data_IF_030723531154
#
_entry.id   IF_030723531154
#
_cell.length_a   1.000
_cell.length_b   1.000
_cell.length_c   1.000
_cell.angle_alpha   90.00
_cell.angle_beta   90.00
_cell.angle_gamma   90.00
#
_symmetry.space_group_name_H-M   'P 1'
#
loop_
_entity.id
_entity.type
_entity.pdbx_description
1 polymer ?
#
# COMPACT_ATOMS: atom_id res chain seq x y z
N UNK A 1 -15.47 8.34 24.63
CA UNK A 1 -15.68 8.42 23.40
C UNK A 1 -14.14 8.20 22.74
N UNK A 2 -14.14 7.25 21.57
CA UNK A 2 -13.46 6.24 20.47
C UNK A 2 -13.42 7.13 19.44
N UNK A 3 -12.48 6.88 18.91
CA UNK A 3 -12.23 7.36 17.55
C UNK A 3 -11.80 6.09 16.60
N UNK A 4 -12.43 5.55 15.44
CA UNK A 4 -11.87 4.80 14.65
C UNK A 4 -12.29 4.71 13.43
N UNK A 5 -11.60 3.66 12.37
CA UNK A 5 -11.48 3.38 11.02
C UNK A 5 -12.26 2.11 11.16
N UNK A 6 -13.05 1.79 10.27
CA UNK A 6 -13.87 0.81 9.63
C UNK A 6 -13.54 0.45 8.21
N UNK A 7 -13.83 -1.25 7.68
CA UNK A 7 -13.41 -1.68 6.56
C UNK A 7 -12.36 -2.33 5.91
N UNK A 8 -11.18 -2.70 6.92
CA UNK A 8 -10.38 -2.76 6.54
C UNK A 8 -10.44 -4.32 6.65
N UNK A 9 -9.69 -5.35 5.54
CA UNK A 9 -9.68 -6.68 5.63
C UNK A 9 -8.67 -7.36 6.32
N UNK A 10 -7.49 -6.73 6.55
CA UNK A 10 -6.61 -8.28 7.26
C UNK A 10 -6.30 -6.84 8.19
N UNK A 11 -4.94 -7.23 9.09
CA UNK A 11 -4.21 -6.59 10.37
C UNK A 11 -3.20 -7.41 10.44
N UNK A 12 -2.18 -6.68 10.31
CA UNK A 12 -0.46 -7.34 10.02
C UNK A 12 0.36 -7.42 11.80
N UNK A 13 0.30 -8.95 12.02
CA UNK A 13 0.48 -9.22 12.93
C UNK A 13 2.50 -9.37 13.47
N UNK A 14 3.30 -8.82 12.79
CA UNK A 14 4.55 -8.56 12.67
C UNK A 14 4.52 -7.18 12.34
N UNK A 15 5.75 -6.53 12.65
CA UNK A 15 6.32 -5.24 11.50
C UNK A 15 6.86 -6.00 10.17
N UNK A 16 6.46 -5.61 9.08
CA UNK A 16 7.37 -6.28 7.87
C UNK A 16 8.36 -5.00 7.68
N UNK A 17 9.39 -5.04 6.35
CA UNK A 17 10.30 -4.35 6.26
C UNK A 17 10.26 -4.49 5.11
N UNK A 18 10.60 -3.84 3.93
CA UNK A 18 10.82 -3.93 2.78
C UNK A 18 11.53 -3.27 1.97
N UNK A 19 12.65 -3.35 0.90
CA UNK A 19 13.35 -2.50 0.17
C UNK A 19 12.51 -2.03 -0.99
N UNK A 20 12.06 -0.66 -1.22
CA UNK A 20 11.18 -0.09 -2.39
C UNK A 20 12.58 0.97 -2.94
N UNK A 21 11.73 0.83 -4.41
CA UNK A 21 12.66 1.66 -5.42
C UNK A 21 11.99 3.49 -5.54
N UNK A 22 10.87 3.50 -3.89
CA UNK A 22 10.42 4.91 -3.97
C UNK A 22 11.22 5.43 -3.44
N UNK A 23 12.49 6.61 -2.84
CA UNK A 23 13.11 7.63 -2.36
C UNK A 23 12.20 8.66 -2.44
N UNK A 24 12.01 9.47 -1.44
CA UNK A 24 11.26 10.68 -1.11
C UNK A 24 12.36 11.54 -0.30
N UNK A 25 12.07 12.58 -1.20
CA UNK A 25 13.38 13.41 -0.68
C UNK A 25 13.48 13.82 0.97
N UNK A 26 12.59 14.10 1.77
CA UNK A 26 12.89 13.42 3.21
C UNK A 26 12.22 12.24 3.97
N UNK A 27 12.71 11.65 4.88
CA UNK A 27 12.05 10.60 5.33
C UNK A 27 10.89 11.26 6.14
N UNK A 28 9.50 9.98 5.51
CA UNK A 28 7.94 10.10 6.07
C UNK A 28 8.15 8.79 7.26
N UNK A 29 7.61 9.29 8.38
CA UNK A 29 7.47 8.81 9.61
C UNK A 29 6.49 8.92 10.51
N UNK A 30 5.30 8.12 10.36
CA UNK A 30 4.35 7.60 10.94
C UNK A 30 3.68 6.80 11.83
N UNK A 31 2.83 7.22 12.55
CA UNK A 31 2.81 5.95 13.76
C UNK A 31 3.00 4.19 12.57
N UNK A 32 2.52 4.15 12.19
CA UNK A 32 2.27 2.76 11.42
C UNK A 32 3.41 2.63 10.14
N UNK A 33 3.62 3.80 9.63
CA UNK A 33 4.50 3.56 8.13
C UNK A 33 5.91 4.51 7.97
N UNK A 34 7.25 4.15 8.16
CA UNK A 34 8.37 4.88 7.80
C UNK A 34 8.83 4.36 6.62
N UNK A 35 9.41 5.47 5.67
CA UNK A 35 9.50 5.82 4.31
C UNK A 35 10.97 6.19 4.64
N UNK A 36 12.04 5.88 4.66
CA UNK A 36 13.12 6.16 4.88
C UNK A 36 13.46 7.22 3.25
N UNK A 37 14.61 8.13 3.28
CA UNK A 37 15.05 8.66 2.08
C UNK A 37 16.23 7.21 0.63
N UNK A 38 15.93 6.46 1.71
CA UNK A 38 16.86 4.82 0.86
C UNK A 38 15.88 4.11 0.20
N UNK A 39 14.85 4.40 0.39
CA UNK A 39 13.67 3.61 0.24
C UNK A 39 13.41 1.99 0.91
N UNK A 40 13.60 2.28 2.47
CA UNK A 40 13.72 1.27 3.20
C UNK A 40 12.14 1.41 4.03
N UNK A 41 10.71 0.68 3.17
CA UNK A 41 9.50 0.73 3.70
C UNK A 41 9.31 0.11 4.89
N UNK A 42 9.20 0.50 6.46
CA UNK A 42 8.65 -0.18 7.18
C UNK A 42 7.23 -0.02 7.10
N UNK A 43 6.50 -1.32 7.89
CA UNK A 43 5.07 -0.94 7.61
C UNK A 43 4.96 -1.79 9.19
N UNK A 44 4.80 -1.19 10.63
CA UNK A 44 4.62 -1.59 11.94
C UNK A 44 3.42 -2.83 12.19
N UNK A 45 3.72 -3.17 13.36
CA UNK A 45 2.70 -4.39 13.45
C UNK A 45 1.46 -3.41 13.68
N UNK A 46 0.24 -3.82 13.63
CA UNK A 46 -0.79 -3.91 13.71
C UNK A 46 -1.39 -2.57 12.13
N UNK A 47 -0.75 -2.72 11.69
CA UNK A 47 -1.49 -1.89 10.51
C UNK A 47 -2.50 -2.21 10.04
N UNK A 48 -3.53 -2.08 9.52
CA UNK A 48 -4.62 -2.87 8.84
C UNK A 48 -4.79 -2.18 7.10
N UNK A 49 -5.12 -2.72 6.44
CA UNK A 49 -5.30 -3.09 4.92
C UNK A 49 -6.30 -4.05 4.24
N UNK A 50 -6.38 -3.81 2.81
CA UNK A 50 -7.40 -4.25 2.01
C UNK A 50 -7.30 -5.18 1.48
N UNK A 51 -6.09 -5.72 1.53
CA UNK A 51 -5.32 -6.88 0.93
C UNK A 51 -5.38 -6.35 -1.01
N UNK A 52 -5.07 -7.55 -1.52
CA UNK A 52 -5.94 -7.29 -2.76
C UNK A 52 -6.99 -6.44 -3.36
N UNK A 53 -7.20 -5.45 -4.02
CA UNK A 53 -8.46 -4.56 -4.27
C UNK A 53 -9.08 -4.83 -5.75
N UNK A 54 -9.86 -4.44 -5.42
CA UNK A 54 -10.71 -4.67 -7.50
C UNK A 54 -11.38 -6.03 -7.28
N UNK A 55 -11.29 -6.06 -8.97
CA UNK A 55 -11.87 -7.74 -9.06
C UNK A 55 -10.56 -8.44 -8.94
N UNK A 56 -9.76 -8.26 -8.07
CA UNK A 56 -8.33 -9.26 -7.66
C UNK A 56 -8.77 -10.84 -6.72
N UNK A 57 -8.31 -11.64 -6.67
CA UNK A 57 -8.33 -12.83 -6.16
C UNK A 57 -7.43 -12.58 -4.90
N UNK A 58 -7.28 -12.73 -3.86
CA UNK A 58 -6.50 -12.58 -2.70
C UNK A 58 -5.98 -13.64 -2.65
N UNK A 59 -4.78 -13.89 -3.18
CA UNK A 59 -3.81 -15.21 -3.06
C UNK A 59 -2.32 -15.03 -2.51
N UNK A 60 -2.09 -16.18 -1.54
CA UNK A 60 -0.39 -15.91 -0.72
C UNK A 60 0.24 -15.06 -1.58
N UNK A 61 0.28 -15.16 -2.72
CA UNK A 61 1.74 -14.73 -3.13
C UNK A 61 1.11 -13.17 -3.87
N UNK A 62 0.36 -12.84 -3.26
CA UNK A 62 -0.26 -11.11 -3.32
C UNK A 62 -0.49 -10.29 -2.40
N UNK A 63 -0.45 -11.17 -1.35
CA UNK A 63 -0.49 -10.38 0.16
C UNK A 63 0.47 -9.57 0.39
N UNK A 64 1.47 -9.47 0.05
CA UNK A 64 3.08 -8.61 0.47
C UNK A 64 3.09 -7.59 -0.63
N UNK A 65 3.15 -7.69 -1.74
CA UNK A 65 2.71 -6.62 -2.97
C UNK A 65 1.07 -5.78 -2.58
N UNK A 66 0.02 -6.52 -2.36
CA UNK A 66 -1.04 -5.52 -1.92
C UNK A 66 -0.53 -4.88 -0.47
N UNK A 67 -0.18 -5.28 0.85
CA UNK A 67 0.62 -4.81 1.52
C UNK A 67 1.34 -3.07 1.17
N UNK A 68 2.18 -3.46 0.78
CA UNK A 68 3.26 -2.51 0.25
C UNK A 68 2.56 -1.37 -0.69
N UNK A 69 1.81 -1.76 -1.56
CA UNK A 69 1.24 -1.13 -2.35
C UNK A 69 0.15 -0.09 -1.38
N UNK A 70 -0.71 -0.78 -0.89
CA UNK A 70 -1.70 0.34 -0.10
C UNK A 70 -1.10 1.26 0.97
N UNK A 71 0.04 0.62 1.87
CA UNK A 71 0.88 1.61 2.36
C UNK A 71 1.32 2.58 1.31
N UNK A 72 2.09 2.33 0.50
CA UNK A 72 2.41 3.95 -0.18
C UNK A 72 0.97 4.53 -0.51
N UNK A 73 0.28 3.87 -1.05
CA UNK A 73 -0.83 4.54 -1.42
C UNK A 73 -1.83 5.61 -0.12
N UNK A 74 -1.29 5.01 1.10
CA UNK A 74 -1.94 5.95 2.11
C UNK A 74 -0.80 7.27 2.59
N UNK A 75 0.34 7.08 1.95
CA UNK A 75 1.37 7.74 2.46
C UNK A 75 0.75 9.09 1.00
N UNK A 76 0.47 8.51 -0.04
CA UNK A 76 0.05 9.00 -1.28
C UNK A 76 -1.18 10.40 -0.63
N UNK A 77 -2.02 9.50 -0.02
CA UNK A 77 -3.96 9.85 0.32
C UNK A 77 -3.32 11.17 1.47
N UNK A 78 -2.40 10.71 2.08
CA UNK A 78 -2.16 11.78 3.31
C UNK A 78 -1.24 12.99 2.83
N UNK A 79 -1.25 12.99 1.05
CA UNK A 79 -0.03 14.48 1.07
C UNK A 79 1.33 13.89 1.57
N UNK A 80 2.29 13.07 2.10
CA UNK A 80 3.46 12.79 2.64
C UNK A 80 4.23 11.69 1.51
N UNK A 81 3.74 11.33 0.54
CA UNK A 81 4.84 10.82 -0.80
C UNK A 81 3.74 11.86 -2.02
N UNK A 82 4.10 12.68 -2.55
CA UNK A 82 3.99 13.02 -4.00
C UNK A 82 3.26 12.14 -5.03
N UNK A 83 2.26 12.40 -5.64
CA UNK A 83 1.68 11.63 -6.82
C UNK A 83 2.81 11.12 -8.04
N UNK A 84 3.98 11.87 -8.06
CA UNK A 84 4.42 11.14 -8.90
C UNK A 84 5.57 9.75 -8.73
N UNK A 85 5.04 9.32 -7.65
CA UNK A 85 5.61 7.85 -7.25
C UNK A 85 4.71 7.00 -7.79
N UNK A 86 3.17 7.56 -7.72
CA UNK A 86 2.35 6.36 -7.67
C UNK A 86 2.37 5.16 -8.86
N UNK A 87 3.28 5.47 -9.73
CA UNK A 87 3.58 4.33 -11.05
C UNK A 87 4.69 3.70 -10.63
N UNK A 88 6.08 4.35 -9.69
CA UNK A 88 6.34 3.49 -8.90
C UNK A 88 6.22 2.50 -7.95
N UNK A 89 4.98 2.97 -7.68
CA UNK A 89 4.19 2.31 -6.14
C UNK A 89 3.36 0.88 -6.98
N UNK A 90 2.88 1.07 -8.11
CA UNK A 90 2.20 0.21 -9.04
C UNK A 90 3.35 -0.62 -9.31
N UNK A 91 4.81 -0.55 -10.04
CA UNK A 91 5.75 -1.60 -10.53
C UNK A 91 6.71 -2.03 -9.27
N UNK A 92 6.46 -1.57 -8.30
CA UNK A 92 7.11 -2.48 -6.89
C UNK A 92 6.09 -3.64 -6.50
N UNK A 93 4.53 -2.87 -6.62
CA UNK A 93 3.33 -4.09 -6.45
C UNK A 93 4.04 -5.19 -7.57
N UNK A 94 4.33 -4.77 -8.93
CA UNK A 94 4.29 -6.21 -9.47
C UNK A 94 5.35 -6.92 -9.47
N UNK A 95 6.62 -6.12 -9.19
CA UNK A 95 8.11 -6.76 -9.08
C UNK A 95 7.90 -7.83 -8.10
N UNK A 96 7.41 -7.67 -6.71
CA UNK A 96 6.58 -8.01 -4.72
C UNK A 96 6.24 -9.35 -5.83
N UNK A 97 4.94 -9.14 -6.76
CA UNK A 97 4.17 -10.21 -7.12
C UNK A 97 4.95 -11.15 -7.51
N UNK A 98 6.12 -11.13 -8.61
CA UNK A 98 6.79 -11.61 -9.38
C UNK A 98 7.69 -12.73 -8.39
N UNK A 99 8.10 -11.76 -7.42
CA UNK A 99 9.19 -12.44 -6.38
C UNK A 99 8.57 -13.23 -5.78
N UNK A 100 7.47 -13.69 -5.47
CA UNK A 100 6.44 -13.96 -4.64
C UNK A 100 5.65 -14.88 -5.39
N UNK A 101 6.03 -15.26 -6.58
CA UNK A 101 5.66 -16.44 -7.33
C UNK A 101 4.33 -16.66 -7.82
N UNK A 102 4.08 -15.13 -8.36
CA UNK A 102 2.90 -15.10 -9.05
C UNK A 102 3.61 -15.47 -10.60
N UNK A 103 2.21 -15.81 -11.29
CA UNK A 103 2.34 -15.79 -13.15
C UNK A 103 3.19 -14.61 -13.51
N UNK A 104 3.53 -14.45 -14.54
CA UNK A 104 4.02 -13.20 -15.27
C UNK A 104 2.28 -12.47 -15.85
N UNK A 105 1.57 -13.45 -16.43
CA UNK A 105 1.14 -13.42 -16.88
C UNK A 105 -0.65 -12.19 -16.14
N UNK A 106 -0.43 -13.28 -14.84
CA UNK A 106 -1.15 -12.28 -13.82
C UNK A 106 -0.50 -10.92 -12.88
N UNK A 107 0.68 -11.17 -12.89
CA UNK A 107 1.48 -10.02 -12.44
C UNK A 107 1.04 -8.95 -13.41
N UNK A 108 0.89 -9.34 -14.83
CA UNK A 108 0.85 -8.60 -16.10
C UNK A 108 -0.60 -7.24 -15.71
N UNK A 109 -1.61 -8.41 -15.56
CA UNK A 109 -3.09 -8.15 -15.57
C UNK A 109 -3.38 -7.15 -14.43
N UNK A 110 -2.38 -7.74 -13.18
CA UNK A 110 -2.62 -6.76 -11.86
C UNK A 110 -2.31 -5.57 -12.38
N UNK A 111 -0.83 -5.48 -12.50
CA UNK A 111 0.00 -4.14 -13.29
C UNK A 111 -1.13 -3.07 -14.21
N UNK A 112 -1.66 -3.84 -14.76
CA UNK A 112 -2.54 -3.32 -15.94
C UNK A 112 -3.60 -2.43 -15.35
N UNK A 113 -4.45 -3.44 -14.14
CA UNK A 113 -5.39 -3.13 -13.76
C UNK A 113 -5.19 -1.72 -12.48
N UNK A 114 -4.21 -1.89 -11.98
CA UNK A 114 -4.04 -0.39 -10.74
C UNK A 114 -3.64 0.21 -11.71
N UNK A 115 -2.85 0.78 -13.19
CA UNK A 115 -2.75 1.47 -13.86
C UNK A 115 -4.17 2.65 -14.25
N UNK A 116 -4.96 1.68 -14.74
CA UNK A 116 -6.01 2.15 -15.35
C UNK A 116 -7.31 2.22 -14.11
N UNK A 117 -7.09 1.77 -13.19
CA UNK A 117 -8.03 2.12 -12.15
C UNK A 117 -7.79 2.97 -10.96
N UNK A 118 -6.57 2.50 -10.10
CA UNK A 118 -6.26 2.85 -8.91
C UNK A 118 -5.73 4.26 -8.81
N UNK A 119 -5.73 5.37 -10.56
CA UNK A 119 -5.14 6.76 -10.10
C UNK A 119 -6.45 7.69 -9.23
N UNK A 120 -7.32 7.33 -8.76
CA UNK A 120 -8.54 7.56 -7.56
C UNK A 120 -7.74 7.53 -6.39
N UNK A 121 -7.75 6.31 -5.95
CA UNK A 121 -7.64 5.66 -4.36
C UNK A 121 -6.08 5.80 -4.43
N UNK A 122 -5.51 6.81 -4.78
CA UNK A 122 -4.04 7.44 -3.91
C UNK A 122 -4.41 9.08 -3.78
N UNK A 123 -5.92 9.24 -4.12
CA UNK A 123 -6.01 10.64 -3.94
C UNK A 123 -6.36 11.04 -2.58
N UNK A 124 -6.79 12.65 -2.18
CA UNK A 124 -6.62 12.68 -0.60
C UNK A 124 -7.82 12.60 -0.21
N UNK A 125 -8.81 12.64 -1.36
CA UNK A 125 -10.37 12.76 -1.34
C UNK A 125 -10.57 11.20 -0.90
N UNK A 126 -9.75 10.04 -1.10
CA UNK A 126 -10.23 8.49 -1.09
C UNK A 126 -9.51 8.32 0.98
N UNK A 127 -8.83 9.28 1.63
CA UNK A 127 -8.65 9.12 3.15
C UNK A 127 -10.26 8.50 3.64
N UNK A 128 -9.69 7.03 4.73
CA UNK A 128 -11.00 6.87 5.50
C UNK A 128 -11.10 7.78 6.10
N UNK A 129 -12.76 7.85 6.38
CA UNK A 129 -13.32 8.42 7.31
C UNK A 129 -13.15 8.06 8.77
N UNK A 130 -12.66 8.98 9.45
CA UNK A 130 -12.51 8.51 11.17
C UNK A 130 -14.06 8.74 11.58
N UNK A 131 -14.42 7.53 12.29
CA UNK A 131 -15.71 7.58 13.13
C UNK A 131 -15.55 7.93 14.29
N UNK A 132 -16.44 8.04 14.78
CA UNK A 132 -16.82 7.76 16.73
C UNK A 132 -17.95 7.43 16.96
N UNK A 133 -17.00 6.79 18.17
CA UNK A 133 -18.68 6.06 19.11
C UNK A 133 -18.83 6.39 20.87
N UNK A 134 -19.35 6.32 21.76
CA UNK A 134 -19.19 6.67 22.87
C UNK A 134 -18.00 5.89 23.61
#
# INVERSE_FOLDING_TARGET
MIKYKAGYKYQLTKTSITKVNIKPLIAIDIERIRLTEKGALVIRKGYCWDGPSGPAIDTKNFMRGSLIHDALYQLMRMELLGQEFRDDADEELRKICLEDGMSKIRAWWVYKAVRGFAKRSALPENKRKELTAP
#
